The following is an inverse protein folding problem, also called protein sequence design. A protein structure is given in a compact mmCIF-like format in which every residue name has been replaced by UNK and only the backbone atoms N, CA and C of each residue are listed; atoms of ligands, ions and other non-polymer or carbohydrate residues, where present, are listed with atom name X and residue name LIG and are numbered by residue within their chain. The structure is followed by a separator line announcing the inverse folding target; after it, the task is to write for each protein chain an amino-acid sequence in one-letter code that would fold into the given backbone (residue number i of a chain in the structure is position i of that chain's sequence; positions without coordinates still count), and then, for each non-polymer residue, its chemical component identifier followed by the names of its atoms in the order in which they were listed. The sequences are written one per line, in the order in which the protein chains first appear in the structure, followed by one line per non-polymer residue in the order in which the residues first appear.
data_IF_822825285472
#
_entry.id   IF_822825285472
#
_cell.length_a   1.000
_cell.length_b   1.000
_cell.length_c   1.000
_cell.angle_alpha   90.00
_cell.angle_beta   90.00
_cell.angle_gamma   90.00
#
_symmetry.space_group_name_H-M   'P 1'
#
loop_
_entity.id
_entity.type
_entity.pdbx_description
1 polymer ?
#
# COMPACT_ATOMS: atom_id res chain seq x y z
N UNK A 1 -2.62 -3.09 25.76
CA UNK A 1 -3.77 -2.10 24.63
C UNK A 1 -4.15 -2.89 23.34
N UNK A 2 -4.64 -4.22 23.24
CA UNK A 2 -4.89 -5.12 22.43
C UNK A 2 -6.20 -5.77 22.84
N UNK A 3 -7.20 -5.51 23.70
CA UNK A 3 -7.89 -6.32 24.16
C UNK A 3 -9.23 -6.94 22.98
N UNK A 4 -9.16 -6.25 22.52
CA UNK A 4 -10.05 -6.14 21.06
C UNK A 4 -11.49 -5.37 21.49
N UNK A 5 -11.50 -4.61 22.16
CA UNK A 5 -12.61 -3.29 22.52
C UNK A 5 -13.04 -2.56 21.15
N UNK A 6 -12.33 -2.35 20.48
CA UNK A 6 -12.56 -1.09 19.05
C UNK A 6 -12.63 -2.07 18.24
N UNK A 7 -13.72 -1.51 16.76
CA UNK A 7 -12.99 -2.22 15.59
C UNK A 7 -14.20 -0.87 14.87
N UNK A 8 -13.23 -1.14 13.64
CA UNK A 8 -13.60 -0.29 12.28
C UNK A 8 -13.87 -1.21 11.22
N UNK A 9 -15.26 -1.05 11.38
CA UNK A 9 -16.13 -0.93 10.15
C UNK A 9 -15.92 -0.41 9.16
N UNK A 10 -15.63 -0.81 7.78
CA UNK A 10 -14.97 -0.57 6.93
C UNK A 10 -15.60 -0.79 5.20
N UNK A 11 -16.47 -0.49 4.39
CA UNK A 11 -16.44 -0.75 2.67
C UNK A 11 -15.12 -1.67 2.37
N UNK A 12 -15.37 -3.24 2.03
CA UNK A 12 -14.73 -3.64 1.01
C UNK A 12 -14.13 -2.62 0.22
N UNK A 13 -13.04 -2.64 -0.05
CA UNK A 13 -12.17 -2.08 -1.36
C UNK A 13 -11.65 -3.18 -2.58
N UNK A 14 -11.52 -3.35 -3.34
CA UNK A 14 -11.10 -4.07 -4.80
C UNK A 14 -10.47 -3.49 -5.72
N UNK A 15 -9.82 -4.40 -6.88
CA UNK A 15 -8.70 -3.73 -7.26
C UNK A 15 -7.19 -4.03 -6.84
N UNK A 16 -6.51 -3.27 -7.92
CA UNK A 16 -4.82 -3.44 -7.39
C UNK A 16 -4.36 -2.87 -6.69
N UNK A 17 -3.20 -3.65 -5.25
CA UNK A 17 -2.97 -3.32 -4.43
C UNK A 17 -0.88 -2.66 -4.20
N UNK A 18 -0.99 -1.68 -4.28
CA UNK A 18 0.45 -0.74 -4.26
C UNK A 18 0.42 -0.54 -2.70
N UNK A 19 1.98 -0.40 -2.32
CA UNK A 19 2.64 0.06 -1.36
C UNK A 19 3.72 0.98 -1.56
N UNK A 20 3.54 2.34 -1.41
CA UNK A 20 4.35 3.33 -1.41
C UNK A 20 4.99 4.02 0.14
N UNK A 21 6.14 4.38 0.07
CA UNK A 21 7.01 4.75 1.06
C UNK A 21 7.06 5.57 1.32
N UNK A 22 6.87 6.62 2.02
CA UNK A 22 7.23 8.13 2.87
C UNK A 22 8.22 8.12 3.78
N UNK A 23 9.21 9.51 3.62
CA UNK A 23 10.28 9.61 4.79
C UNK A 23 9.88 11.02 5.17
N UNK A 24 10.03 10.64 6.18
CA UNK A 24 9.40 12.23 6.83
C UNK A 24 10.61 12.32 8.16
N UNK A 25 10.55 13.77 8.37
CA UNK A 25 11.01 14.78 9.68
C UNK A 25 9.89 14.99 10.70
N UNK A 26 8.74 14.98 10.25
CA UNK A 26 7.46 15.55 11.21
C UNK A 26 7.07 16.70 10.31
N UNK A 27 8.04 17.54 9.93
CA UNK A 27 8.29 19.08 9.06
C UNK A 27 8.12 19.14 7.43
N UNK A 28 9.26 17.89 6.63
CA UNK A 28 9.28 17.84 5.65
C UNK A 28 9.03 16.46 5.58
N UNK A 29 8.55 16.31 3.94
CA UNK A 29 8.54 14.48 3.67
C UNK A 29 9.22 14.59 2.20
N UNK A 30 9.60 13.53 1.45
CA UNK A 30 10.63 12.57 0.23
C UNK A 30 8.73 10.84 0.26
N UNK A 31 8.22 10.97 -0.78
CA UNK A 31 8.12 9.72 -1.10
C UNK A 31 9.04 9.08 -1.74
N UNK A 32 9.79 7.79 -1.47
CA UNK A 32 10.25 7.33 -2.49
C UNK A 32 9.68 7.06 -3.66
N UNK A 33 10.33 7.02 -4.91
CA UNK A 33 9.92 7.07 -6.15
C UNK A 33 9.96 5.54 -6.67
N UNK A 34 9.42 5.02 -5.68
CA UNK A 34 9.40 3.44 -6.11
C UNK A 34 8.17 2.81 -5.62
N UNK A 35 6.83 2.55 -6.30
CA UNK A 35 5.57 1.47 -5.40
C UNK A 35 6.21 0.30 -5.87
N UNK A 36 5.71 -0.58 -5.14
CA UNK A 36 5.64 -1.62 -4.88
C UNK A 36 4.67 -2.99 -4.63
N UNK A 37 3.97 -4.25 -5.31
CA UNK A 37 3.44 -4.75 -4.67
C UNK A 37 3.70 -6.09 -4.13
N UNK A 38 3.29 -6.48 -2.84
CA UNK A 38 3.18 -7.72 -2.31
C UNK A 38 2.37 -9.13 -2.92
N UNK A 39 2.89 -9.81 -2.29
CA UNK A 39 2.22 -11.36 -2.00
C UNK A 39 1.52 -11.81 -1.27
N UNK A 40 0.39 -11.50 -0.56
CA UNK A 40 0.20 -11.99 0.94
C UNK A 40 -0.31 -13.60 0.76
N UNK A 41 -1.06 -14.44 0.05
CA UNK A 41 -1.41 -15.45 -0.02
C UNK A 41 -0.35 -16.59 -0.26
N UNK A 42 -0.59 -17.73 0.47
CA UNK A 42 0.40 -19.16 0.87
C UNK A 42 0.39 -19.74 -0.93
N UNK A 43 -1.10 -19.71 -1.38
CA UNK A 43 -0.86 -20.65 -2.32
C UNK A 43 -0.94 -19.60 -3.84
N UNK A 44 -0.56 -20.45 -4.76
CA UNK A 44 -0.68 -19.88 -6.20
C UNK A 44 -1.90 -19.10 -6.12
N UNK A 45 -2.09 -18.07 -6.98
CA UNK A 45 -3.43 -17.31 -7.83
C UNK A 45 -3.53 -16.89 -6.32
N UNK A 46 -2.87 -15.84 -5.79
CA UNK A 46 -3.56 -15.36 -4.40
C UNK A 46 -4.43 -17.02 -3.68
N UNK A 47 -4.37 -17.71 -3.66
CA UNK A 47 -4.94 -18.46 -3.09
C UNK A 47 -4.76 -19.24 -1.06
N UNK A 48 -5.16 -19.34 -0.34
CA UNK A 48 -5.11 -20.07 0.79
C UNK A 48 -5.31 -19.05 1.88
N UNK A 49 -4.36 -19.04 3.30
CA UNK A 49 -4.13 -17.97 4.15
C UNK A 49 -3.36 -16.83 3.87
N UNK A 50 -3.89 -16.05 4.42
CA UNK A 50 -2.98 -14.36 4.58
C UNK A 50 -1.63 -14.80 5.51
N UNK A 51 -0.34 -14.45 4.86
CA UNK A 51 0.83 -14.52 5.59
C UNK A 51 1.15 -12.84 5.28
N UNK A 52 2.62 -12.68 6.39
CA UNK A 52 3.15 -11.49 6.30
C UNK A 52 3.74 -11.44 4.54
N UNK A 53 3.71 -11.86 3.85
CA UNK A 53 4.45 -11.72 2.42
C UNK A 53 5.01 -12.96 1.87
N UNK A 54 4.78 -13.40 0.87
CA UNK A 54 5.41 -14.54 0.14
C UNK A 54 6.72 -14.05 -0.74
N UNK A 55 6.97 -12.83 -1.13
CA UNK A 55 7.58 -11.88 -2.06
C UNK A 55 6.50 -10.50 -2.54
N UNK A 56 7.93 -9.90 -2.84
CA UNK A 56 7.62 -7.99 -3.29
C UNK A 56 8.04 -7.97 -4.67
N UNK A 57 7.50 -7.30 -5.14
CA UNK A 57 7.99 -6.81 -6.83
C UNK A 57 8.07 -5.21 -6.91
N UNK A 58 9.16 -4.73 -7.74
CA UNK A 58 9.11 -3.40 -8.40
C UNK A 58 9.80 -3.40 -9.51
N UNK A 59 10.09 -2.41 -10.20
CA UNK A 59 8.83 -1.41 -10.15
C UNK A 59 7.51 -2.03 -10.74
N UNK A 60 6.40 -1.26 -10.46
CA UNK A 60 5.01 -1.69 -10.83
C UNK A 60 4.91 -1.32 -12.47
N UNK A 61 4.18 -1.98 -13.48
CA UNK A 61 3.83 -1.72 -14.54
C UNK A 61 2.91 0.00 -15.04
N UNK A 62 2.88 0.55 -15.98
CA UNK A 62 2.48 2.13 -16.03
C UNK A 62 0.78 1.58 -15.94
N UNK A 63 0.24 0.94 -16.17
CA UNK A 63 -0.98 0.60 -16.13
C UNK A 63 -1.49 0.57 -14.86
N UNK A 64 -0.69 0.17 -13.89
CA UNK A 64 -1.17 0.40 -12.73
C UNK A 64 -1.11 1.19 -11.44
N UNK A 65 0.05 2.21 -12.25
CA UNK A 65 0.55 3.89 -11.55
C UNK A 65 0.14 4.50 -12.32
N UNK A 66 -0.50 4.84 -13.24
CA UNK A 66 -0.37 5.99 -13.74
C UNK A 66 -0.17 7.75 -13.35
N UNK A 67 -0.09 9.02 -14.05
CA UNK A 67 -0.12 10.27 -13.78
C UNK A 67 -1.25 10.41 -12.46
N UNK A 68 -2.26 9.92 -12.71
CA UNK A 68 -3.39 10.72 -11.84
C UNK A 68 -3.04 9.87 -10.66
N UNK A 69 -2.80 8.48 -10.58
CA UNK A 69 -2.66 7.85 -9.06
C UNK A 69 -1.39 8.73 -8.68
N UNK A 70 -0.52 8.71 -9.31
CA UNK A 70 1.01 9.15 -8.67
C UNK A 70 0.36 10.88 -8.01
N UNK A 71 -0.45 11.47 -8.90
CA UNK A 71 -0.56 12.57 -8.19
C UNK A 71 -1.33 12.42 -7.13
N UNK A 72 -2.46 11.68 -6.84
CA UNK A 72 -3.48 11.11 -5.43
C UNK A 72 -1.96 10.87 -4.37
N UNK A 73 -1.68 9.99 -4.85
CA UNK A 73 -0.41 9.50 -3.92
C UNK A 73 0.16 10.42 -3.11
N UNK A 74 0.96 11.36 -4.02
CA UNK A 74 1.58 13.17 -3.83
C UNK A 74 0.51 13.71 -2.48
N UNK A 75 -0.95 13.92 -3.22
CA UNK A 75 -1.97 14.02 -1.99
C UNK A 75 -2.13 14.35 -0.70
N UNK A 76 -2.21 12.35 -0.91
CA UNK A 76 -2.33 11.99 0.26
C UNK A 76 -1.46 12.06 1.14
N UNK A 77 -0.05 12.09 0.70
CA UNK A 77 1.25 12.00 1.92
C UNK A 77 1.14 13.13 2.06
N UNK A 78 0.98 14.21 1.37
CA UNK A 78 0.96 16.01 1.64
C UNK A 78 0.07 16.18 3.23
N UNK A 79 -1.32 15.32 2.96
CA UNK A 79 -2.16 15.21 3.90
C UNK A 79 -1.78 14.69 5.18
N UNK A 80 -1.07 13.60 5.31
CA UNK A 80 -1.05 12.69 6.04
C UNK A 80 0.27 13.20 7.43
N UNK A 81 1.67 14.43 6.93
CA UNK A 81 2.68 14.86 7.54
C UNK A 81 2.02 16.41 7.54
#
# INVERSE_FOLDING_TARGET
DGDGSRFVIQARNSGPEVSVFVLSDGDNYQIIPLASQDHKRLGAGDTGPNTGGMGVYAPLPDWMLGPERWQKIEEIAQKSI
#
